data_IF_419682843058
#
_entry.id   IF_419682843058
#
_cell.length_a   1.000
_cell.length_b   1.000
_cell.length_c   1.000
_cell.angle_alpha   90.00
_cell.angle_beta   90.00
_cell.angle_gamma   90.00
#
_symmetry.space_group_name_H-M   'P 1'
#
loop_
_entity.id
_entity.type
_entity.pdbx_description
1 polymer ?
#
# COMPACT_ATOMS: atom_id res chain seq x y z
N UNK A 1 7.73 -1.11 4.15
CA UNK A 1 7.97 -0.79 5.60
C UNK A 1 9.35 -1.20 5.62
N UNK A 2 10.14 0.29 5.70
CA UNK A 2 11.63 0.39 5.07
C UNK A 2 12.39 0.01 6.40
N UNK A 3 12.31 -0.94 6.89
CA UNK A 3 12.62 -1.44 8.42
C UNK A 3 12.60 -3.46 8.78
N UNK A 4 11.99 -3.42 7.41
CA UNK A 4 11.70 -4.96 7.15
C UNK A 4 13.12 -5.24 6.19
N UNK A 5 13.39 -6.83 6.35
CA UNK A 5 14.36 -7.59 5.57
C UNK A 5 14.42 -7.23 4.37
N UNK A 6 13.23 -7.02 3.61
CA UNK A 6 13.18 -7.27 2.12
C UNK A 6 13.44 -5.81 1.77
N UNK A 7 13.53 -4.56 2.61
CA UNK A 7 13.73 -3.52 2.16
C UNK A 7 14.81 -2.85 0.74
N UNK A 8 16.12 -3.80 1.11
CA UNK A 8 17.00 -3.65 0.38
C UNK A 8 16.78 -4.06 -0.90
N UNK A 9 16.50 -5.28 -1.35
CA UNK A 9 16.16 -5.99 -2.19
C UNK A 9 14.94 -5.21 -2.73
N UNK A 10 13.67 -4.71 -2.30
CA UNK A 10 12.93 -3.64 -2.82
C UNK A 10 13.86 -2.72 -3.57
N UNK A 11 14.45 -2.08 -3.14
CA UNK A 11 15.38 -0.95 -3.67
C UNK A 11 15.98 -1.13 -4.31
N UNK A 12 16.65 -2.53 -4.67
CA UNK A 12 17.70 -2.79 -5.64
C UNK A 12 16.56 -3.37 -7.02
N UNK A 13 15.71 -3.91 -6.50
CA UNK A 13 14.71 -3.77 -7.86
C UNK A 13 13.76 -2.55 -8.33
N UNK A 14 13.57 -1.59 -7.48
CA UNK A 14 13.46 0.11 -8.15
C UNK A 14 14.77 -0.01 -9.16
N UNK A 15 15.65 0.03 -8.80
CA UNK A 15 17.03 0.64 -10.05
C UNK A 15 16.29 -0.32 -11.07
N UNK A 16 16.03 -1.96 -11.24
CA UNK A 16 16.33 -2.47 -12.20
C UNK A 16 14.97 -1.98 -13.13
N UNK A 17 13.89 -1.57 -12.17
CA UNK A 17 12.52 -1.30 -12.83
C UNK A 17 12.47 0.22 -12.89
N UNK A 18 12.99 1.33 -13.49
CA UNK A 18 13.09 2.37 -13.37
C UNK A 18 11.88 2.93 -13.52
N UNK A 19 10.42 2.26 -14.20
CA UNK A 19 9.19 2.83 -14.21
C UNK A 19 8.20 2.29 -13.38
N UNK A 20 8.91 1.65 -12.48
CA UNK A 20 8.56 1.48 -10.81
C UNK A 20 8.22 2.29 -9.80
N UNK A 21 7.16 3.19 -9.58
CA UNK A 21 7.38 3.85 -8.02
C UNK A 21 7.30 3.58 -7.08
N UNK A 22 8.47 3.74 -6.52
CA UNK A 22 8.52 3.34 -5.36
C UNK A 22 8.51 4.44 -3.96
N UNK A 23 7.01 3.51 -3.42
CA UNK A 23 6.72 4.67 -2.26
C UNK A 23 7.37 3.87 -0.63
N UNK A 24 7.25 4.71 0.24
CA UNK A 24 7.13 4.16 1.69
C UNK A 24 5.92 4.05 2.39
N UNK A 25 5.70 3.18 2.60
CA UNK A 25 4.63 1.71 3.62
C UNK A 25 5.09 2.21 4.95
N UNK A 26 4.27 3.26 5.65
CA UNK A 26 4.68 3.74 6.78
C UNK A 26 4.17 3.10 7.82
N UNK A 27 5.23 2.25 8.93
CA UNK A 27 4.72 1.45 9.98
C UNK A 27 4.24 2.14 11.44
N UNK A 28 3.63 2.19 11.79
CA UNK A 28 3.68 2.74 12.99
C UNK A 28 3.21 1.87 14.51
N UNK A 29 3.12 0.83 13.62
CA UNK A 29 2.50 -0.38 14.70
C UNK A 29 1.39 -1.58 14.01
N UNK A 30 1.32 -2.71 14.47
CA UNK A 30 0.32 -3.68 14.25
C UNK A 30 -1.06 -4.48 14.77
N UNK A 31 -2.39 -4.15 14.66
CA UNK A 31 -2.92 -4.97 15.10
C UNK A 31 -4.00 -5.86 14.37
N UNK A 32 -3.75 -7.07 14.95
CA UNK A 32 -4.45 -8.04 14.77
C UNK A 32 -6.04 -8.68 14.98
N UNK A 33 -7.22 -8.93 14.32
CA UNK A 33 -8.39 -9.61 14.68
C UNK A 33 -8.05 -10.65 15.18
N UNK A 34 -8.33 -11.06 16.27
CA UNK A 34 -8.63 -12.11 16.66
C UNK A 34 -9.60 -12.43 18.04
N UNK A 35 -10.14 -13.60 17.79
CA UNK A 35 -11.69 -13.95 18.47
C UNK A 35 -12.56 -13.29 18.71
N UNK A 36 -12.48 -12.56 18.30
CA UNK A 36 -13.86 -11.19 18.66
C UNK A 36 -13.28 -9.91 18.86
N UNK A 37 -12.19 -9.46 18.91
CA UNK A 37 -11.23 -8.32 19.36
C UNK A 37 -10.07 -7.97 18.57
N UNK A 38 -9.96 -6.64 18.59
CA UNK A 38 -8.88 -6.44 17.91
C UNK A 38 -7.31 -6.33 19.36
N UNK A 39 -6.41 -6.98 18.75
CA UNK A 39 -5.51 -7.43 19.67
C UNK A 39 -4.27 -6.31 19.30
N UNK A 40 -3.20 -5.36 19.88
CA UNK A 40 -2.19 -4.90 19.71
C UNK A 40 -1.10 -6.11 19.22
N UNK A 41 -0.52 -5.55 18.36
CA UNK A 41 0.77 -7.45 18.06
C UNK A 41 1.96 -6.64 18.57
N UNK A 42 2.60 -5.18 17.80
CA UNK A 42 3.28 -4.37 18.51
C UNK A 42 2.70 -2.80 18.07
N UNK A 43 3.67 -1.82 18.53
CA UNK A 43 3.53 -0.09 18.52
C UNK A 43 4.93 0.25 18.52
N UNK A 44 4.96 1.18 17.38
CA UNK A 44 6.09 1.59 17.35
C UNK A 44 6.54 2.99 18.04
N UNK A 45 5.21 3.58 18.70
CA UNK A 45 4.96 4.97 19.13
C UNK A 45 3.49 5.18 19.30
N UNK A 46 3.44 5.33 20.55
CA UNK A 46 2.30 5.50 21.33
C UNK A 46 1.35 5.72 20.60
N UNK A 47 0.00 5.79 19.88
CA UNK A 47 -0.80 6.20 19.12
C UNK A 47 -1.67 7.35 19.43
N UNK A 48 -1.68 7.69 20.54
CA UNK A 48 -2.03 9.31 20.97
C UNK A 48 -1.62 10.31 21.55
N UNK A 49 0.19 10.04 21.24
CA UNK A 49 1.19 11.06 21.14
C UNK A 49 1.71 11.35 19.76
N UNK A 50 0.88 12.49 19.51
CA UNK A 50 1.36 12.89 17.91
C UNK A 50 2.68 13.27 17.66
N UNK A 51 3.37 13.61 18.75
CA UNK A 51 4.63 14.37 18.86
C UNK A 51 5.49 13.05 18.22
N UNK A 52 5.42 12.28 18.98
CA UNK A 52 6.25 10.87 18.67
C UNK A 52 5.63 10.42 17.56
N UNK A 53 4.38 10.21 17.10
CA UNK A 53 4.01 9.67 15.51
C UNK A 53 5.10 10.88 14.36
N UNK A 54 4.62 12.10 14.61
CA UNK A 54 5.58 12.90 13.58
C UNK A 54 6.85 12.26 13.80
N UNK A 55 7.45 12.08 14.58
CA UNK A 55 8.91 12.02 14.46
C UNK A 55 9.53 10.88 14.41
N UNK A 56 8.45 9.91 14.54
CA UNK A 56 8.63 8.63 13.99
C UNK A 56 8.84 8.60 11.97
N UNK A 57 7.56 9.25 11.63
CA UNK A 57 7.36 9.23 10.36
C UNK A 57 8.55 9.63 9.85
N UNK A 58 9.09 10.88 9.97
CA UNK A 58 10.03 11.32 9.62
C UNK A 58 11.40 10.78 9.63
N UNK A 59 11.64 9.99 10.35
CA UNK A 59 12.55 8.68 10.98
C UNK A 59 12.53 7.88 9.71
N UNK A 60 11.63 7.29 9.22
CA UNK A 60 11.29 6.27 8.55
C UNK A 60 11.72 6.87 7.21
N UNK A 61 11.46 8.11 6.79
CA UNK A 61 11.29 8.97 5.78
C UNK A 61 13.34 8.87 5.00
N UNK A 62 13.38 9.56 6.67
CA UNK A 62 14.98 9.68 6.71
C UNK A 62 15.67 8.14 6.25
N UNK A 63 15.45 7.44 6.84
CA UNK A 63 16.00 6.34 6.60
C UNK A 63 15.65 5.27 5.25
N UNK A 64 14.73 5.94 4.35
CA UNK A 64 14.46 5.86 2.98
C UNK A 64 15.16 6.22 2.19
N UNK A 65 15.70 7.58 2.46
CA UNK A 65 16.34 8.45 1.95
C UNK A 65 17.93 7.60 2.12
N UNK A 66 18.60 7.31 2.86
CA UNK A 66 19.79 6.73 3.35
C UNK A 66 19.67 5.62 2.53
N UNK A 67 18.69 4.46 2.45
CA UNK A 67 19.01 3.30 1.65
C UNK A 67 18.43 3.12 0.15
N UNK A 68 17.38 4.19 -0.44
CA UNK A 68 17.21 4.55 -2.09
C UNK A 68 18.14 5.78 -2.42
N UNK A 69 18.74 7.05 -2.13
CA UNK A 69 19.38 7.69 -2.29
C UNK A 69 18.40 9.03 -2.93
N UNK A 70 17.17 9.09 -2.68
CA UNK A 70 16.19 9.69 -3.05
C UNK A 70 14.76 9.92 -2.29
N UNK A 71 13.94 10.64 -2.63
CA UNK A 71 12.57 10.59 -1.72
C UNK A 71 11.62 9.24 -2.38
N UNK A 72 10.89 9.08 -1.81
CA UNK A 72 9.88 8.03 -1.77
C UNK A 72 8.62 8.42 -2.99
N UNK A 73 8.41 7.91 -3.81
CA UNK A 73 7.43 8.55 -4.71
C UNK A 73 6.06 9.14 -3.97
N UNK A 74 5.55 8.26 -3.18
CA UNK A 74 4.53 8.46 -2.45
C UNK A 74 4.83 8.04 -1.00
N UNK A 75 3.50 8.35 -0.07
CA UNK A 75 3.19 7.74 0.95
C UNK A 75 1.93 7.05 1.45
N UNK A 76 2.19 5.89 2.11
CA UNK A 76 0.72 5.43 2.89
C UNK A 76 1.39 4.85 4.09
N UNK A 77 0.62 4.32 4.41
CA UNK A 77 0.72 3.30 6.19
C UNK A 77 -0.03 2.00 6.08
N UNK A 78 0.76 1.12 7.25
CA UNK A 78 0.13 0.06 7.27
C UNK A 78 -1.06 0.45 8.20
N UNK A 79 -2.19 -0.73 7.82
CA UNK A 79 -3.19 -0.51 8.20
C UNK A 79 -4.20 0.71 8.36
N UNK A 80 -3.70 1.29 6.56
CA UNK A 80 -4.24 2.79 6.76
C UNK A 80 -4.34 3.50 7.41
N UNK A 81 -3.75 3.65 8.66
CA UNK A 81 -3.76 4.19 10.05
C UNK A 81 -3.60 5.86 9.73
N UNK A 82 -2.93 6.71 8.44
CA UNK A 82 -3.02 7.77 7.97
C UNK A 82 -4.63 8.03 7.88
N UNK A 83 -5.70 7.38 7.25
CA UNK A 83 -7.29 7.78 7.46
C UNK A 83 -7.79 7.89 8.60
N UNK A 84 -6.77 7.55 9.95
CA UNK A 84 -7.84 7.85 11.12
C UNK A 84 -7.27 9.45 11.68
N UNK A 85 -8.00 9.77 12.54
CA UNK A 85 -8.17 10.85 13.50
C UNK A 85 -7.44 10.42 14.83
N UNK A 86 -6.49 11.02 15.38
CA UNK A 86 -5.85 12.38 14.78
C UNK A 86 -4.54 12.15 14.01
N UNK A 87 -4.23 11.10 13.42
CA UNK A 87 -2.79 10.93 12.80
C UNK A 87 -3.21 11.67 11.67
N UNK A 88 -4.50 11.45 10.84
CA UNK A 88 -4.29 11.76 10.04
C UNK A 88 -3.89 13.47 9.27
N UNK A 89 -4.26 14.23 10.49
CA UNK A 89 -3.75 15.39 10.71
C UNK A 89 -2.09 15.83 10.36
N UNK A 90 -1.66 14.63 11.32
CA UNK A 90 0.24 14.42 11.28
C UNK A 90 0.82 14.20 9.56
N UNK A 91 0.23 12.86 9.12
CA UNK A 91 0.59 12.61 8.21
C UNK A 91 0.15 13.61 6.70
N UNK A 92 -1.13 14.39 6.88
CA UNK A 92 -1.06 15.28 5.80
C UNK A 92 -0.22 16.61 6.11
N UNK A 93 -0.06 16.98 7.16
CA UNK A 93 1.14 18.11 7.33
C UNK A 93 2.75 17.46 6.99
N UNK A 94 3.05 16.29 7.03
CA UNK A 94 4.39 15.86 6.55
C UNK A 94 4.52 15.67 5.69
N UNK A 95 3.45 15.27 4.80
CA UNK A 95 3.46 14.41 3.57
C UNK A 95 3.79 16.24 2.62
N UNK A 96 2.86 17.52 2.89
CA UNK A 96 2.46 18.39 2.34
C UNK A 96 3.90 19.59 2.39
N UNK A 97 4.88 19.09 3.60
CA UNK A 97 6.03 19.83 4.11
C UNK A 97 6.91 19.53 3.40
N UNK A 98 6.61 18.34 2.74
CA UNK A 98 7.74 17.01 1.95
C UNK A 98 7.64 17.34 0.23
N UNK A 99 5.86 17.75 -0.19
CA UNK A 99 5.62 17.97 -1.39
C UNK A 99 5.59 16.33 -1.72
N UNK A 100 5.52 15.48 -1.16
CA UNK A 100 5.07 13.93 -1.14
C UNK A 100 3.55 13.43 -1.10
N UNK A 101 2.82 12.73 -2.22
CA UNK A 101 1.78 12.69 -2.51
C UNK A 101 1.44 11.43 -1.42
N UNK A 102 0.18 11.48 -0.66
CA UNK A 102 -0.17 10.81 0.17
C UNK A 102 -1.76 10.09 -0.46
N UNK A 103 -1.75 8.30 -0.25
CA UNK A 103 -2.74 7.71 -0.36
C UNK A 103 -3.78 8.48 -0.03
N UNK A 104 -5.41 8.35 -0.34
CA UNK A 104 -6.61 8.99 -0.17
C UNK A 104 -6.42 10.25 0.31
N UNK A 105 -5.33 11.13 -0.34
CA UNK A 105 -5.42 12.73 0.06
C UNK A 105 -5.11 13.42 -1.30
N UNK A 106 -5.29 13.01 -2.63
CA UNK A 106 -5.42 13.37 -3.39
C UNK A 106 -7.01 13.17 -4.41
N UNK A 107 -7.84 14.01 -3.87
CA UNK A 107 -9.53 14.19 -4.95
C UNK A 107 -9.43 13.39 -6.06
N UNK A 108 -8.48 13.53 -7.05
CA UNK A 108 -8.57 13.06 -8.30
C UNK A 108 -7.95 11.42 -8.65
N UNK A 109 -8.03 10.95 -7.30
CA UNK A 109 -7.45 9.58 -7.40
C UNK A 109 -8.30 8.66 -6.27
N UNK A 110 -9.03 8.28 -6.99
CA UNK A 110 -10.14 7.14 -6.05
C UNK A 110 -9.30 5.63 -5.28
N UNK A 111 -9.43 5.59 -4.19
CA UNK A 111 -8.57 4.24 -4.07
C UNK A 111 -10.09 3.12 -3.91
N UNK A 112 -8.80 1.87 -4.41
CA UNK A 112 -10.06 0.85 -4.71
C UNK A 112 -9.63 -0.67 -3.80
N UNK A 113 -10.07 -1.12 -2.95
CA UNK A 113 -9.44 -1.82 -1.79
C UNK A 113 -10.12 -2.96 -1.61
N UNK A 114 -11.11 -3.59 -2.60
CA UNK A 114 -12.15 -4.28 -3.03
C UNK A 114 -11.05 -5.50 -3.28
N UNK A 115 -10.07 -5.65 -3.74
CA UNK A 115 -9.08 -7.08 -4.16
C UNK A 115 -8.29 -7.57 -3.00
N UNK A 116 -9.02 -7.97 -2.00
CA UNK A 116 -7.92 -8.19 -1.05
C UNK A 116 -8.81 -9.97 -0.08
N UNK A 117 -7.60 -10.75 0.05
CA UNK A 117 -8.08 -12.37 0.36
C UNK A 117 -8.55 -12.19 1.45
N UNK A 118 -9.23 -11.30 2.44
CA UNK A 118 -9.65 -11.27 3.52
C UNK A 118 -11.20 -10.82 3.88
N UNK A 119 -11.94 -11.39 4.47
CA UNK A 119 -13.68 -10.94 4.62
C UNK A 119 -13.18 -11.21 6.20
N UNK A 120 -13.50 -10.32 7.01
CA UNK A 120 -13.73 -10.19 8.54
C UNK A 120 -12.89 -11.04 9.48
N UNK A 121 -11.84 -11.07 9.07
CA UNK A 121 -10.63 -11.34 10.03
C UNK A 121 -10.38 -13.22 9.16
N UNK A 122 -11.65 -13.71 7.97
CA UNK A 122 -11.56 -15.11 7.53
C UNK A 122 -10.82 -14.94 6.51
N UNK A 123 -10.12 -16.13 5.83
CA UNK A 123 -9.72 -16.15 4.35
C UNK A 123 -10.89 -16.10 3.31
N UNK A 124 -10.95 -15.18 2.12
CA UNK A 124 -11.47 -14.88 1.24
C UNK A 124 -10.85 -14.92 -0.13
N UNK A 125 -10.63 -16.39 -0.48
CA UNK A 125 -9.49 -16.66 -1.70
C UNK A 125 -10.61 -16.30 -3.12
N UNK A 126 -11.92 -16.14 -2.88
CA UNK A 126 -12.76 -15.38 -4.21
C UNK A 126 -12.50 -13.90 -4.24
N UNK A 127 -11.94 -13.32 -2.98
CA UNK A 127 -11.68 -11.45 -3.44
C UNK A 127 -10.34 -11.69 -4.04
N UNK A 128 -9.86 -12.35 -4.36
CA UNK A 128 -8.29 -12.39 -5.09
C UNK A 128 -8.54 -13.12 -6.29
N UNK A 129 -9.75 -13.45 -6.56
CA UNK A 129 -9.42 -14.61 -7.75
C UNK A 129 -9.62 -14.25 -8.82
N UNK A 130 -8.99 -14.64 -9.90
CA UNK A 130 -8.87 -13.74 -11.37
C UNK A 130 -10.65 -13.11 -11.76
N UNK A 131 -11.65 -13.64 -11.53
CA UNK A 131 -12.98 -13.51 -11.71
C UNK A 131 -13.68 -12.34 -11.30
N UNK A 132 -12.91 -12.54 -9.74
CA UNK A 132 -13.14 -10.96 -8.85
C UNK A 132 -12.37 -9.59 -9.31
N UNK A 133 -10.89 -9.56 -9.65
CA UNK A 133 -10.51 -8.53 -10.53
C UNK A 133 -10.89 -8.49 -11.54
N UNK A 134 -11.35 -8.86 -12.58
CA UNK A 134 -11.88 -9.16 -13.81
C UNK A 134 -12.86 -8.12 -13.19
N UNK A 135 -14.20 -8.45 -12.45
CA UNK A 135 -15.10 -7.35 -12.18
C UNK A 135 -14.91 -6.61 -11.48
N UNK A 136 -13.67 -6.03 -10.63
CA UNK A 136 -13.22 -4.89 -10.04
C UNK A 136 -13.00 -3.95 -11.48
N UNK A 137 -12.30 -4.65 -12.28
CA UNK A 137 -11.76 -3.80 -13.55
C UNK A 137 -13.23 -3.12 -14.85
N UNK A 138 -13.75 -4.03 -14.63
CA UNK A 138 -15.17 -3.47 -15.44
C UNK A 138 -15.70 -2.32 -14.59
N UNK A 139 -15.88 -2.33 -13.13
CA UNK A 139 -16.71 -1.63 -12.32
C UNK A 139 -15.99 -0.23 -11.96
N UNK A 140 -14.17 0.29 -12.55
CA UNK A 140 -13.55 1.08 -12.05
C UNK A 140 -14.50 2.38 -12.31
N UNK A 141 -14.40 3.37 -12.20
CA UNK A 141 -15.32 4.34 -12.62
C UNK A 141 -13.81 5.34 -13.51
N UNK A 142 -14.28 6.35 -14.16
CA UNK A 142 -13.48 7.06 -15.16
C UNK A 142 -12.58 8.17 -14.42
N UNK A 143 -11.74 7.83 -15.01
CA UNK A 143 -10.47 8.67 -14.20
C UNK A 143 -9.61 7.52 -13.75
N UNK A 144 -8.77 8.13 -12.35
CA UNK A 144 -7.81 7.57 -11.73
C UNK A 144 -8.13 6.69 -11.12
N UNK A 145 -7.63 5.67 -10.43
CA UNK A 145 -7.75 4.57 -9.16
C UNK A 145 -6.77 3.95 -9.26
N UNK A 146 -6.41 4.11 -7.79
CA UNK A 146 -5.58 3.12 -7.07
C UNK A 146 -6.37 1.90 -6.75
N UNK A 147 -5.45 0.79 -7.13
CA UNK A 147 -5.83 -0.53 -6.63
C UNK A 147 -5.36 -1.14 -5.19
N UNK A 148 -5.53 -1.03 -4.64
CA UNK A 148 -4.87 -1.96 -3.36
C UNK A 148 -4.90 -3.37 -3.21
N UNK A 149 -3.27 -3.48 -3.70
CA UNK A 149 -3.11 -5.26 -3.50
C UNK A 149 -1.43 -5.77 -2.47
N UNK A 150 -1.66 -6.68 -2.39
CA UNK A 150 0.23 -7.26 -1.02
C UNK A 150 0.40 -8.34 -2.04
N UNK A 151 0.30 -8.40 -3.47
CA UNK A 151 1.61 -9.60 -3.91
C UNK A 151 2.81 -10.01 -3.16
N UNK A 152 2.83 -11.39 -3.02
CA UNK A 152 4.49 -11.22 -2.39
C UNK A 152 4.60 -12.76 -2.86
N UNK A 153 5.82 -13.22 -2.81
CA UNK A 153 6.14 -14.77 -2.81
C UNK A 153 6.51 -15.17 -1.03
N UNK A 154 6.14 -16.60 -1.34
CA UNK A 154 5.81 -17.31 -0.22
C UNK A 154 7.44 -17.67 0.36
N UNK A 155 7.91 -16.84 0.84
CA UNK A 155 9.14 -16.83 1.70
C UNK A 155 9.43 -17.10 3.13
N UNK A 156 9.01 -17.57 3.78
CA UNK A 156 8.57 -17.62 4.88
C UNK A 156 8.49 -16.78 6.15
N UNK A 157 7.32 -15.70 4.84
CA UNK A 157 7.30 -14.41 6.33
C UNK A 157 5.92 -15.07 7.59
N UNK A 158 6.63 -14.55 8.45
CA UNK A 158 5.81 -14.49 9.67
C UNK A 158 4.17 -13.51 9.31
N UNK A 159 3.78 -14.00 8.93
CA UNK A 159 2.25 -13.39 8.65
C UNK A 159 1.14 -14.39 7.98
N UNK A 160 0.46 -13.70 8.85
CA UNK A 160 -1.41 -14.27 8.63
C UNK A 160 -2.05 -13.98 6.56
N UNK A 161 -1.05 -12.84 6.23
CA UNK A 161 -1.63 -13.39 4.71
C UNK A 161 -0.51 -13.86 4.07
N UNK A 162 -0.27 -14.84 3.91
CA UNK A 162 0.61 -15.13 3.08
C UNK A 162 0.64 -16.19 1.98
N UNK A 163 0.03 -16.83 2.13
CA UNK A 163 -0.92 -17.70 1.16
C UNK A 163 -1.80 -16.77 0.18
N UNK A 164 -2.37 -15.84 0.72
CA UNK A 164 -3.19 -14.88 -0.38
C UNK A 164 -1.87 -13.95 -1.15
N UNK A 165 -0.63 -13.88 -0.51
CA UNK A 165 -0.13 -13.06 -1.78
C UNK A 165 0.50 -13.43 -2.69
N UNK A 166 1.05 -15.14 -2.54
CA UNK A 166 1.08 -15.80 -3.66
C UNK A 166 0.01 -15.96 -5.16
N UNK A 167 -0.76 -16.33 -4.09
CA UNK A 167 -1.94 -16.13 -4.72
C UNK A 167 -2.51 -14.41 -5.50
N UNK A 168 -2.47 -13.61 -5.25
CA UNK A 168 -2.46 -12.11 -5.58
C UNK A 168 -1.65 -12.47 -6.82
N UNK A 169 -0.39 -12.39 -6.91
CA UNK A 169 0.69 -12.86 -7.87
C UNK A 169 0.23 -13.90 -8.83
N UNK A 170 0.14 -14.52 -8.79
CA UNK A 170 -0.67 -15.65 -9.66
C UNK A 170 -2.23 -14.65 -10.48
N UNK A 171 -2.70 -14.17 -9.80
CA UNK A 171 -4.02 -12.86 -10.22
C UNK A 171 -3.47 -12.26 -11.36
N UNK A 172 -2.73 -11.45 -10.41
CA UNK A 172 -2.36 -9.99 -11.13
C UNK A 172 -1.42 -10.29 -12.56
N UNK A 173 -0.63 -11.48 -12.48
CA UNK A 173 0.09 -11.76 -13.73
C UNK A 173 -0.92 -12.88 -14.79
N UNK A 174 -2.21 -12.77 -14.28
CA UNK A 174 -3.20 -13.50 -15.09
C UNK A 174 -3.31 -12.80 -16.39
N UNK A 175 -2.97 -13.92 -18.15
CA UNK A 175 -3.37 -13.69 -18.93
C UNK A 175 -5.20 -12.68 -19.21
N UNK A 176 -5.87 -13.65 -19.05
CA UNK A 176 -7.30 -12.83 -18.82
C UNK A 176 -7.52 -11.24 -18.39
N UNK A 177 -6.80 -11.12 -17.13
CA UNK A 177 -6.69 -9.47 -16.84
C UNK A 177 -5.76 -8.58 -17.51
N UNK A 178 -4.98 -9.46 -18.10
CA UNK A 178 -4.69 -8.66 -19.03
C UNK A 178 -5.24 -8.03 -20.13
N UNK A 179 -6.24 -9.03 -20.60
CA UNK A 179 -7.22 -8.87 -21.48
C UNK A 179 -8.37 -8.28 -21.06
N UNK A 180 -8.88 -8.40 -19.89
CA UNK A 180 -9.66 -7.47 -19.37
C UNK A 180 -9.15 -5.70 -19.47
N UNK A 181 -7.90 -5.39 -18.72
CA UNK A 181 -7.12 -4.29 -19.03
C UNK A 181 -7.14 -3.60 -20.61
N UNK A 182 -7.25 -4.35 -21.44
CA UNK A 182 -6.95 -3.82 -22.78
C UNK A 182 -8.75 -3.77 -23.24
N UNK A 183 -9.65 -4.56 -23.02
CA UNK A 183 -11.12 -4.63 -23.19
C UNK A 183 -11.51 -3.30 -22.69
N UNK A 184 -11.56 -2.72 -21.10
CA UNK A 184 -11.85 -2.15 -20.58
C UNK A 184 -10.88 -0.67 -21.06
N UNK A 185 -10.10 -0.70 -21.80
CA UNK A 185 -8.83 0.75 -22.24
C UNK A 185 -8.32 1.36 -20.75
N UNK A 186 -7.94 0.16 -19.85
CA UNK A 186 -7.57 0.76 -18.75
C UNK A 186 -5.83 0.75 -19.03
N UNK A 187 -5.65 1.91 -18.78
CA UNK A 187 -4.02 2.58 -19.00
C UNK A 187 -3.37 2.34 -17.40
N UNK A 188 -2.22 1.81 -17.42
CA UNK A 188 -1.35 1.27 -15.84
C UNK A 188 -0.59 2.54 -15.69
N UNK A 189 -0.48 2.74 -14.80
CA UNK A 189 -0.09 4.53 -14.70
C UNK A 189 1.06 4.11 -13.06
N UNK A 190 2.21 4.88 -13.00
CA UNK A 190 2.85 4.61 -11.88
C UNK A 190 2.40 6.41 -11.17
N UNK A 191 2.77 6.23 -9.61
CA UNK A 191 2.72 7.25 -9.06
C UNK A 191 3.50 8.56 -9.23
N UNK A 192 4.49 8.15 -9.98
CA UNK A 192 5.49 9.38 -10.72
C UNK A 192 4.79 10.20 -11.44
N UNK A 193 3.76 9.53 -12.17
CA UNK A 193 3.20 10.05 -13.42
C UNK A 193 1.96 10.94 -13.33
N UNK A 194 1.41 10.69 -11.97
CA UNK A 194 0.36 11.68 -11.42
C UNK A 194 0.43 12.72 -11.14
N UNK A 195 -0.40 13.95 -11.33
CA UNK A 195 -0.41 15.28 -11.44
C UNK A 195 -0.39 15.18 -9.63
N UNK A 196 0.69 16.22 -8.85
CA UNK A 196 0.62 16.51 -7.87
C UNK A 196 -1.11 17.18 -7.23
N UNK A 197 -1.12 17.25 -6.45
CA UNK A 197 -2.30 17.55 -5.86
C UNK A 197 -2.14 19.07 -5.46
N UNK A 198 -2.88 20.13 -6.02
CA UNK A 198 -2.75 21.10 -6.01
C UNK A 198 -3.15 22.05 -5.06
#
# INVERSE_FOLDING_TARGET
MVRQQAAAEAIEEDRRFPKLSLGLHLDLGEWSYRDGEWRQVYEMVPADDMVAVEAEILRQIELFRQLAGRDPTHLDSHQHVHNQQPMRAVFAKVARNLGLPLRNFNPSVSFCGEFYGRGKGNPFPEGISVENLCRIIRSLPAGITELGCHPGLDAGLDSDYCAERSEEVQTLCHSRVRAELDRERVTLVSFAELPLAG
#
